data_IF_378975797696
#
_entry.id   IF_378975797696
#
_cell.length_a   1.000
_cell.length_b   1.000
_cell.length_c   1.000
_cell.angle_alpha   90.00
_cell.angle_beta   90.00
_cell.angle_gamma   90.00
#
_symmetry.space_group_name_H-M   'P 1'
#
loop_
_entity.id
_entity.type
_entity.pdbx_description
1 polymer ?
2 non-polymer ?
3 non-polymer ?
4 water ?
#
# COMPACT_ATOMS: atom_id res chain seq x y z
N UNK A 1 -14.45 -15.52 21.56
CA UNK A 1 -15.47 -14.55 21.08
C UNK A 1 -16.35 -14.02 22.22
N UNK A 2 -16.78 -12.77 22.09
CA UNK A 2 -17.85 -12.21 22.92
C UNK A 2 -19.17 -12.86 22.49
N UNK A 3 -19.83 -13.62 23.41
CA UNK A 3 -21.08 -14.29 23.03
C UNK A 3 -22.16 -13.35 22.43
N UNK A 4 -22.24 -12.13 22.94
CA UNK A 4 -23.19 -11.13 22.42
C UNK A 4 -22.87 -10.71 20.97
N UNK A 5 -21.59 -10.67 20.63
CA UNK A 5 -21.17 -10.38 19.26
C UNK A 5 -21.35 -11.61 18.35
N UNK A 6 -21.06 -12.80 18.87
CA UNK A 6 -21.34 -14.04 18.15
C UNK A 6 -22.82 -14.17 17.78
N UNK A 7 -23.69 -13.74 18.69
CA UNK A 7 -25.14 -13.72 18.43
C UNK A 7 -25.52 -12.86 17.23
N UNK A 8 -24.77 -11.78 16.98
CA UNK A 8 -24.98 -10.98 15.77
C UNK A 8 -24.46 -11.70 14.54
N UNK A 9 -23.26 -12.30 14.64
CA UNK A 9 -22.60 -12.84 13.45
C UNK A 9 -23.08 -14.23 13.02
N UNK A 10 -23.29 -15.12 13.98
CA UNK A 10 -23.61 -16.52 13.66
C UNK A 10 -24.75 -16.63 12.63
N UNK A 11 -25.87 -15.90 12.82
CA UNK A 11 -26.97 -15.96 11.85
C UNK A 11 -26.61 -15.58 10.40
N UNK A 12 -25.63 -14.70 10.23
CA UNK A 12 -25.20 -14.27 8.91
C UNK A 12 -24.48 -15.38 8.11
N UNK A 13 -24.00 -16.42 8.79
CA UNK A 13 -23.43 -17.58 8.08
C UNK A 13 -24.43 -18.28 7.19
N UNK A 14 -25.72 -18.15 7.47
CA UNK A 14 -26.75 -18.68 6.59
C UNK A 14 -26.69 -18.06 5.20
N UNK A 15 -26.16 -16.83 5.10
CA UNK A 15 -26.01 -16.17 3.80
C UNK A 15 -24.97 -16.79 2.87
N UNK A 16 -24.16 -17.71 3.40
CA UNK A 16 -23.16 -18.40 2.59
C UNK A 16 -23.61 -19.79 2.18
N UNK A 17 -24.86 -20.17 2.49
CA UNK A 17 -25.35 -21.50 2.11
C UNK A 17 -25.47 -21.60 0.59
N UNK A 18 -25.19 -22.79 0.05
CA UNK A 18 -25.26 -23.04 -1.38
C UNK A 18 -24.04 -22.66 -2.18
N UNK A 19 -23.03 -22.07 -1.55
CA UNK A 19 -21.79 -21.72 -2.25
C UNK A 19 -20.87 -22.95 -2.31
N UNK A 20 -20.13 -23.07 -3.40
CA UNK A 20 -19.24 -24.21 -3.60
C UNK A 20 -18.00 -24.05 -2.72
N UNK A 21 -17.28 -25.15 -2.56
CA UNK A 21 -16.00 -25.14 -1.86
C UNK A 21 -15.04 -24.11 -2.49
N UNK A 22 -15.00 -24.06 -3.82
CA UNK A 22 -14.17 -23.08 -4.55
C UNK A 22 -14.55 -21.64 -4.24
N UNK A 23 -15.84 -21.36 -4.20
CA UNK A 23 -16.32 -20.03 -3.83
C UNK A 23 -15.91 -19.66 -2.42
N UNK A 24 -16.08 -20.60 -1.49
CA UNK A 24 -15.71 -20.38 -0.09
C UNK A 24 -14.19 -20.21 0.10
N UNK A 25 -13.41 -20.95 -0.68
CA UNK A 25 -11.94 -20.79 -0.69
C UNK A 25 -11.54 -19.39 -1.19
N UNK A 26 -12.16 -18.96 -2.28
CA UNK A 26 -11.90 -17.59 -2.79
C UNK A 26 -12.27 -16.54 -1.76
N UNK A 27 -13.44 -16.70 -1.11
CA UNK A 27 -13.90 -15.78 -0.07
C UNK A 27 -12.93 -15.71 1.10
N UNK A 28 -12.47 -16.86 1.58
CA UNK A 28 -11.48 -16.92 2.65
C UNK A 28 -10.16 -16.25 2.24
N UNK A 29 -9.66 -16.52 1.03
CA UNK A 29 -8.46 -15.85 0.49
C UNK A 29 -8.64 -14.33 0.53
N UNK A 30 -9.80 -13.87 0.07
CA UNK A 30 -10.15 -12.45 0.06
C UNK A 30 -10.15 -11.88 1.47
N UNK A 31 -10.79 -12.56 2.41
CA UNK A 31 -10.83 -12.10 3.80
C UNK A 31 -9.42 -11.96 4.37
N UNK A 32 -8.54 -12.89 4.04
CA UNK A 32 -7.16 -12.88 4.53
C UNK A 32 -6.28 -11.81 3.91
N UNK A 33 -6.55 -11.41 2.67
CA UNK A 33 -5.67 -10.52 1.89
C UNK A 33 -6.14 -9.07 1.68
N UNK A 34 -7.45 -8.82 1.73
CA UNK A 34 -7.98 -7.55 1.22
C UNK A 34 -7.56 -6.31 2.03
N UNK A 35 -7.50 -6.43 3.36
CA UNK A 35 -7.24 -5.27 4.21
C UNK A 35 -5.86 -4.64 3.93
N UNK A 36 -4.84 -5.48 3.81
CA UNK A 36 -3.49 -5.03 3.50
C UNK A 36 -3.42 -4.42 2.10
N UNK A 37 -4.06 -5.07 1.14
CA UNK A 37 -4.11 -4.59 -0.24
C UNK A 37 -4.83 -3.23 -0.34
N UNK A 38 -5.95 -3.08 0.37
CA UNK A 38 -6.69 -1.81 0.40
C UNK A 38 -5.88 -0.70 1.07
N UNK A 39 -5.20 -1.02 2.17
CA UNK A 39 -4.36 -0.04 2.86
C UNK A 39 -3.20 0.43 1.98
N UNK A 40 -2.53 -0.51 1.31
CA UNK A 40 -1.41 -0.18 0.42
C UNK A 40 -1.83 0.67 -0.78
N UNK A 41 -3.01 0.42 -1.34
CA UNK A 41 -3.55 1.25 -2.44
C UNK A 41 -3.84 2.67 -1.96
N UNK A 42 -4.45 2.78 -0.79
CA UNK A 42 -4.79 4.07 -0.19
C UNK A 42 -3.54 4.90 0.04
N UNK A 43 -2.52 4.29 0.63
CA UNK A 43 -1.24 4.94 0.87
C UNK A 43 -0.54 5.33 -0.43
N UNK A 44 -0.53 4.44 -1.41
CA UNK A 44 0.13 4.73 -2.69
C UNK A 44 -0.59 5.84 -3.47
N UNK A 45 -1.92 5.90 -3.40
CA UNK A 45 -2.66 7.02 -3.99
C UNK A 45 -2.30 8.35 -3.33
N UNK A 46 -2.21 8.35 -2.00
CA UNK A 46 -1.78 9.54 -1.25
C UNK A 46 -0.39 9.98 -1.73
N UNK A 47 0.53 9.03 -1.81
CA UNK A 47 1.92 9.33 -2.23
C UNK A 47 2.01 9.87 -3.66
N UNK A 48 1.32 9.21 -4.60
CA UNK A 48 1.30 9.63 -6.01
C UNK A 48 0.77 11.05 -6.17
N UNK A 49 -0.28 11.40 -5.42
CA UNK A 49 -0.86 12.73 -5.48
C UNK A 49 0.13 13.78 -4.96
N UNK A 50 0.80 13.48 -3.85
CA UNK A 50 1.83 14.38 -3.30
C UNK A 50 2.94 14.58 -4.32
N UNK A 51 3.44 13.47 -4.85
CA UNK A 51 4.57 13.51 -5.76
C UNK A 51 4.29 14.37 -6.98
N UNK A 52 3.10 14.25 -7.57
CA UNK A 52 2.73 15.07 -8.71
C UNK A 52 2.41 16.50 -8.33
N UNK A 53 1.56 16.69 -7.32
CA UNK A 53 1.10 18.03 -6.91
C UNK A 53 2.20 18.96 -6.41
N UNK A 54 3.20 18.41 -5.72
CA UNK A 54 4.27 19.23 -5.18
C UNK A 54 5.36 19.55 -6.22
N UNK A 55 5.25 18.99 -7.43
CA UNK A 55 6.16 19.30 -8.52
C UNK A 55 7.29 18.31 -8.72
N UNK A 56 7.38 17.27 -7.88
CA UNK A 56 8.47 16.29 -7.95
C UNK A 56 8.62 15.61 -9.30
N UNK A 57 7.49 15.29 -9.92
CA UNK A 57 7.48 14.62 -11.21
C UNK A 57 8.04 15.44 -12.36
N UNK A 58 8.11 16.76 -12.20
CA UNK A 58 8.70 17.63 -13.22
C UNK A 58 10.21 17.36 -13.45
N UNK A 59 10.91 16.92 -12.40
CA UNK A 59 12.34 16.60 -12.49
C UNK A 59 12.69 15.13 -12.29
N UNK A 60 11.72 14.32 -11.89
CA UNK A 60 11.95 12.91 -11.58
C UNK A 60 10.97 11.99 -12.30
N UNK A 61 11.41 11.46 -13.43
CA UNK A 61 10.71 10.40 -14.14
C UNK A 61 11.05 9.07 -13.51
N UNK A 62 10.22 8.06 -13.75
CA UNK A 62 10.37 6.74 -13.14
C UNK A 62 11.68 6.05 -13.51
N UNK A 63 11.99 6.02 -14.81
CA UNK A 63 13.11 5.21 -15.31
C UNK A 63 14.08 5.92 -16.27
N UNK A 64 14.03 7.25 -16.34
CA UNK A 64 14.96 8.04 -17.14
C UNK A 64 15.40 9.26 -16.34
N UNK A 65 16.69 9.60 -16.42
CA UNK A 65 17.22 10.81 -15.82
C UNK A 65 16.82 11.98 -16.71
N UNK A 66 16.37 13.06 -16.08
CA UNK A 66 16.05 14.31 -16.81
C UNK A 66 16.75 15.45 -16.08
N UNK A 67 16.01 16.32 -15.41
CA UNK A 67 16.61 17.38 -14.62
C UNK A 67 17.28 16.74 -13.43
N UNK A 68 16.55 15.82 -12.79
CA UNK A 68 17.10 15.03 -11.69
C UNK A 68 17.17 13.55 -12.03
N UNK A 69 17.78 12.77 -11.12
CA UNK A 69 17.90 11.33 -11.34
C UNK A 69 16.54 10.63 -11.40
N UNK A 70 16.47 9.54 -12.14
CA UNK A 70 15.28 8.71 -12.16
C UNK A 70 14.94 8.20 -10.75
N UNK A 71 13.68 7.85 -10.56
CA UNK A 71 13.26 7.18 -9.33
C UNK A 71 13.90 5.79 -9.19
N UNK A 72 14.25 5.15 -10.31
CA UNK A 72 15.03 3.91 -10.26
C UNK A 72 16.39 4.17 -9.62
N UNK A 73 17.06 5.24 -10.05
CA UNK A 73 18.36 5.61 -9.49
C UNK A 73 18.27 5.92 -8.00
N UNK A 74 17.24 6.68 -7.63
CA UNK A 74 17.03 7.09 -6.23
C UNK A 74 16.79 5.86 -5.36
N UNK A 75 15.90 4.99 -5.83
CA UNK A 75 15.56 3.74 -5.14
C UNK A 75 16.78 2.84 -4.93
N UNK A 76 17.66 2.77 -5.94
CA UNK A 76 18.92 2.03 -5.83
C UNK A 76 19.78 2.59 -4.69
N UNK A 77 19.96 3.91 -4.68
CA UNK A 77 20.79 4.58 -3.68
C UNK A 77 20.26 4.40 -2.26
N UNK A 78 18.94 4.37 -2.11
CA UNK A 78 18.28 4.27 -0.80
C UNK A 78 17.79 2.85 -0.45
N UNK A 79 18.17 1.86 -1.26
CA UNK A 79 17.81 0.46 -1.00
C UNK A 79 18.28 0.05 0.40
N UNK A 80 17.35 -0.38 1.24
CA UNK A 80 17.66 -0.75 2.62
C UNK A 80 17.93 0.43 3.55
N UNK A 81 17.56 1.63 3.13
CA UNK A 81 17.80 2.85 3.90
C UNK A 81 16.56 3.75 3.88
N UNK A 82 15.38 3.17 4.08
CA UNK A 82 14.15 3.96 4.06
C UNK A 82 14.12 5.01 5.18
N UNK A 83 14.61 4.65 6.38
CA UNK A 83 14.69 5.61 7.48
C UNK A 83 15.48 6.85 7.06
N UNK A 84 16.63 6.64 6.44
CA UNK A 84 17.44 7.75 5.92
C UNK A 84 16.69 8.55 4.83
N UNK A 85 15.98 7.85 3.94
CA UNK A 85 15.21 8.54 2.89
C UNK A 85 14.17 9.50 3.49
N UNK A 86 13.45 9.04 4.51
CA UNK A 86 12.47 9.87 5.19
C UNK A 86 13.16 11.07 5.83
N UNK A 87 14.31 10.84 6.46
CA UNK A 87 15.08 11.92 7.05
C UNK A 87 15.54 12.92 5.99
N UNK A 88 15.95 12.43 4.82
CA UNK A 88 16.28 13.33 3.71
C UNK A 88 15.08 14.18 3.28
N UNK A 89 13.93 13.55 3.14
CA UNK A 89 12.71 14.24 2.74
C UNK A 89 12.30 15.33 3.73
N UNK A 90 12.59 15.10 5.01
CA UNK A 90 12.31 16.08 6.07
C UNK A 90 13.34 17.20 6.17
N UNK A 91 14.43 17.14 5.39
CA UNK A 91 15.51 18.11 5.50
C UNK A 91 16.52 17.82 6.60
N UNK A 92 16.43 16.64 7.22
CA UNK A 92 17.27 16.29 8.37
C UNK A 92 18.59 15.58 8.02
N UNK A 93 18.65 14.91 6.87
CA UNK A 93 19.84 14.20 6.41
C UNK A 93 20.23 14.77 5.06
N UNK A 94 21.51 15.18 4.90
CA UNK A 94 21.92 15.64 3.57
C UNK A 94 21.78 14.54 2.50
N UNK A 95 21.74 14.95 1.25
CA UNK A 95 21.82 14.02 0.12
C UNK A 95 23.04 13.11 0.26
N UNK A 96 22.90 11.87 -0.21
CA UNK A 96 23.99 10.89 -0.15
C UNK A 96 25.23 11.41 -0.90
X LIG B 1 14.58 15.94 -6.37
X LIG B 1 17.64 14.42 -5.93
X LIG B 1 13.15 13.75 -4.12
X LIG B 1 11.63 17.71 -6.55
X LIG B 1 15.91 17.88 -8.85
X LIG B 1 15.27 14.37 -5.23
X LIG B 1 16.52 13.89 -5.16
X LIG B 1 16.68 12.74 -4.26
X LIG B 1 15.35 12.53 -3.72
X LIG B 1 14.57 13.58 -4.39
X LIG B 1 14.89 11.50 -2.73
X LIG B 1 17.92 11.98 -3.95
X LIG B 1 18.59 12.63 -2.76
X LIG B 1 19.97 12.04 -2.58
X LIG B 1 20.76 12.09 -3.53
X LIG B 1 20.28 11.51 -1.49
X LIG B 1 12.72 15.76 -5.49
X LIG B 1 12.31 14.82 -4.62
X LIG B 1 10.93 14.99 -4.12
X LIG B 1 10.55 16.18 -4.86
X LIG B 1 11.67 16.57 -5.65
X LIG B 1 10.18 14.12 -3.15
X LIG B 1 9.27 16.92 -4.78
X LIG B 1 9.05 17.41 -3.37
X LIG B 1 13.88 17.52 -7.50
X LIG B 1 12.68 18.10 -7.46
X LIG B 1 12.45 19.21 -8.42
X LIG B 1 13.74 19.24 -9.09
X LIG B 1 14.53 18.15 -8.47
X LIG B 1 11.21 20.01 -8.62
X LIG B 1 14.23 20.11 -10.19
X LIG B 1 13.88 21.56 -10.16
X LIG B 1 16.47 16.12 -7.23
X LIG B 1 16.82 16.94 -8.22
X LIG B 1 18.24 16.88 -8.64
X LIG B 1 18.76 15.84 -7.76
X LIG B 1 17.58 15.46 -6.95
X LIG B 1 18.95 17.68 -9.70
X LIG B 1 20.18 15.32 -7.69
X LIG B 1 20.86 15.95 -6.46
X LIG B 1 20.68 15.11 -5.23
X LIG B 1 20.89 13.89 -5.32
X LIG B 1 20.30 15.66 -4.16
X LIG C 1 5.66 27.19 -11.66
X LIG C 1 6.05 27.03 -13.03
X LIG C 1 7.52 26.64 -13.10
X LIG C 1 7.62 25.21 -13.14
X LIG C 1 8.96 24.79 -12.91
X LIG C 1 9.07 24.22 -11.50
X LIG C 1 8.13 23.16 -11.33
X LIG C 1 8.58 22.23 -10.37
X LIG C 1 8.60 22.86 -8.98
X LIG C 1 7.28 22.92 -8.47
X LIG C 1 7.23 23.53 -7.19
X LIG C 1 5.89 24.23 -7.02
X LIG C 1 5.95 25.54 -7.61
#
# INVERSE_FOLDING_TARGET
VDPAKEAIMKPQLTMLKGLSDAELKALADFILRIAKQAQEKQQQDVAKAIFQQKGCGSCHQANVDTVGPSLAKIAQAYAGKEDQLIKFLKGEAPAI
HEC FE CHA CHB CHC CHD NA C1A C2A C3A C4A CMA CAA CBA CGA O1A O2A NB C1B C2B C3B C4B CMB CAB CBB NC C1C C2C C3C C4C CMC CAC CBC ND C1D C2D C3D C4D CMD CAD CBD CGD O1D O2D
PG4 O1 C1 C2 O2 C3 C4 O3 C5 C6 O4 C7 C8 O5
#
